data_IF_812635427900
#
_entry.id   IF_812635427900
#
_cell.length_a   1.000
_cell.length_b   1.000
_cell.length_c   1.000
_cell.angle_alpha   90.00
_cell.angle_beta   90.00
_cell.angle_gamma   90.00
#
_symmetry.space_group_name_H-M   'P 1'
#
loop_
_entity.id
_entity.type
_entity.pdbx_description
1 polymer ?
#
# COMPACT_ATOMS: atom_id res chain seq x y z
N UNK A 1 23.63 25.05 2.54
CA UNK A 1 23.77 24.26 3.72
C UNK A 1 25.26 24.52 4.20
N UNK A 2 26.28 25.08 4.11
CA UNK A 2 27.55 25.03 3.75
C UNK A 2 28.27 24.89 5.26
N UNK A 3 27.94 25.18 6.44
CA UNK A 3 28.63 25.11 7.79
C UNK A 3 28.93 23.71 8.04
N UNK A 4 30.35 23.74 8.07
CA UNK A 4 30.72 21.71 8.44
C UNK A 4 30.11 21.15 9.46
N UNK A 5 30.24 21.92 10.53
CA UNK A 5 28.43 21.24 11.61
C UNK A 5 27.51 21.05 11.36
N UNK A 6 26.71 21.24 10.48
CA UNK A 6 25.90 20.67 10.15
C UNK A 6 26.01 19.63 8.55
N UNK A 7 27.01 19.07 8.57
CA UNK A 7 27.51 18.18 7.55
C UNK A 7 26.62 16.98 7.14
N UNK A 8 26.42 16.43 8.63
CA UNK A 8 25.50 15.38 9.09
C UNK A 8 24.07 15.50 8.29
N UNK A 9 23.44 17.01 8.95
CA UNK A 9 22.00 17.13 8.86
C UNK A 9 21.94 17.63 7.44
N UNK A 10 22.80 17.90 6.80
CA UNK A 10 22.72 19.12 5.36
C UNK A 10 21.55 18.19 4.44
N UNK A 11 21.41 16.96 4.25
CA UNK A 11 20.25 16.46 3.16
C UNK A 11 18.92 16.75 4.02
N UNK A 12 18.55 16.63 5.30
CA UNK A 12 17.24 16.88 5.69
C UNK A 12 17.04 18.61 5.40
N UNK A 13 18.07 19.35 6.06
CA UNK A 13 17.87 20.74 6.19
C UNK A 13 18.20 21.23 4.56
N UNK A 14 18.39 20.50 3.27
CA UNK A 14 17.84 20.99 2.16
C UNK A 14 16.49 20.62 1.61
N UNK A 15 16.04 19.16 2.29
CA UNK A 15 14.75 19.40 2.24
C UNK A 15 13.80 19.37 2.81
N UNK A 16 14.14 20.39 4.02
CA UNK A 16 13.24 21.26 4.88
C UNK A 16 12.83 22.61 3.59
N UNK A 17 14.63 23.35 3.37
CA UNK A 17 14.65 24.17 2.86
C UNK A 17 13.88 24.42 1.03
N UNK A 18 13.58 23.57 0.31
CA UNK A 18 12.88 23.45 -0.68
C UNK A 18 11.72 23.41 -0.51
N UNK A 19 11.07 23.23 0.86
CA UNK A 19 10.04 23.65 1.00
C UNK A 19 9.40 24.85 1.48
N UNK A 20 10.59 25.90 1.72
CA UNK A 20 9.87 26.93 2.31
C UNK A 20 9.67 28.64 1.30
N UNK A 21 10.18 27.81 0.25
CA UNK A 21 9.21 28.88 -1.49
C UNK A 21 7.94 28.93 -1.39
N UNK A 22 7.72 27.86 -0.82
CA UNK A 22 5.71 27.12 -1.03
C UNK A 22 5.36 27.43 0.47
N UNK A 23 5.97 27.77 1.74
CA UNK A 23 5.49 28.14 2.09
C UNK A 23 4.44 29.78 2.61
N UNK A 24 3.14 29.80 2.77
CA UNK A 24 2.62 30.57 3.09
C UNK A 24 2.53 31.19 4.06
N UNK A 25 2.21 32.88 4.22
CA UNK A 25 2.03 33.47 5.04
C UNK A 25 1.49 32.65 6.80
N UNK A 26 1.42 32.81 7.83
CA UNK A 26 1.02 32.03 8.66
C UNK A 26 -0.63 32.19 8.61
N UNK A 27 -1.16 33.17 8.53
CA UNK A 27 -2.34 33.49 8.70
C UNK A 27 -2.88 32.90 7.10
N UNK A 28 -2.22 32.93 5.71
CA UNK A 28 -2.91 32.11 5.21
C UNK A 28 -2.76 30.33 5.48
N UNK A 29 -1.69 29.81 5.96
CA UNK A 29 -1.61 28.54 6.74
C UNK A 29 -2.58 28.13 7.43
N UNK A 30 -3.08 29.07 8.31
CA UNK A 30 -3.97 28.84 9.51
C UNK A 30 -5.51 28.63 8.54
N UNK A 31 -5.57 29.57 7.64
CA UNK A 31 -6.87 29.80 7.19
C UNK A 31 -7.01 28.27 6.18
N UNK A 32 -5.97 27.60 5.18
CA UNK A 32 -6.19 26.13 4.62
C UNK A 32 -6.43 25.40 5.97
N UNK A 33 -5.67 25.38 6.95
CA UNK A 33 -5.94 24.06 7.85
C UNK A 33 -7.08 24.17 8.16
N UNK A 34 -7.92 25.52 8.65
CA UNK A 34 -9.74 25.52 8.78
C UNK A 34 -10.07 24.94 7.95
N UNK A 35 -9.95 25.65 6.68
CA UNK A 35 -10.86 25.14 5.15
C UNK A 35 -10.91 24.07 5.16
N UNK A 36 -9.26 22.86 5.06
CA UNK A 36 -9.39 21.97 4.87
C UNK A 36 -9.91 20.46 5.97
N UNK A 37 -10.00 21.27 7.37
CA UNK A 37 -10.90 20.56 8.22
C UNK A 37 -12.03 20.28 7.83
N UNK A 38 -13.07 21.57 7.43
CA UNK A 38 -14.18 20.71 7.06
C UNK A 38 -14.60 20.79 5.77
N UNK A 39 -13.56 20.98 4.70
CA UNK A 39 -13.24 20.88 3.22
C UNK A 39 -12.71 19.15 2.91
N UNK A 40 -11.58 19.19 2.54
CA UNK A 40 -11.41 17.85 1.47
C UNK A 40 -10.83 17.16 2.72
N UNK A 41 -10.98 17.02 3.79
CA UNK A 41 -10.64 16.00 4.98
C UNK A 41 -11.96 15.62 5.37
N UNK A 42 -12.89 16.40 5.35
CA UNK A 42 -14.17 15.76 5.52
C UNK A 42 -14.91 15.49 4.31
N UNK A 43 -14.50 15.45 3.21
CA UNK A 43 -15.12 15.01 1.74
C UNK A 43 -14.34 12.94 1.97
N UNK A 44 -12.77 12.69 2.19
CA UNK A 44 -12.57 11.73 2.50
C UNK A 44 -12.95 11.15 3.31
N UNK A 45 -13.23 11.47 4.85
CA UNK A 45 -14.14 11.11 5.35
C UNK A 45 -15.64 10.73 4.84
N UNK A 46 -16.39 11.63 4.53
CA UNK A 46 -17.71 10.98 4.26
C UNK A 46 -17.69 9.72 3.09
N UNK A 47 -16.37 9.70 2.23
CA UNK A 47 -16.58 8.59 0.98
C UNK A 47 -16.12 7.69 1.95
N UNK A 48 -15.26 6.95 2.68
CA UNK A 48 -15.55 5.85 4.22
C UNK A 48 -16.88 5.57 4.50
N UNK A 49 -17.51 6.81 5.24
CA UNK A 49 -18.87 6.56 5.83
C UNK A 49 -19.93 6.20 5.33
N UNK A 50 -19.70 6.81 3.56
CA UNK A 50 -20.76 6.00 2.84
C UNK A 50 -20.46 4.76 2.29
N UNK A 51 -19.03 4.19 1.86
CA UNK A 51 -18.97 3.16 1.78
C UNK A 51 -19.87 2.06 2.61
N UNK A 52 -19.24 2.49 3.96
CA UNK A 52 -18.99 1.38 5.39
C UNK A 52 -20.46 1.28 5.81
N UNK A 53 -21.30 2.10 5.11
CA UNK A 53 -22.91 2.23 5.48
C UNK A 53 -23.72 1.80 4.60
N UNK A 54 -23.07 1.52 3.29
CA UNK A 54 -23.80 0.32 2.29
C UNK A 54 -24.13 -0.92 2.51
N UNK A 55 -25.07 -1.67 3.00
CA UNK A 55 -25.20 -2.95 2.01
C UNK A 55 -24.89 -3.74 0.62
N UNK A 56 -24.28 -4.60 0.12
CA UNK A 56 -24.09 -5.10 -1.15
C UNK A 56 -24.91 -6.42 -1.30
N UNK A 57 -25.94 -6.80 -2.07
CA UNK A 57 -26.38 -8.63 -2.45
C UNK A 57 -25.57 -9.25 -2.99
N UNK A 58 -25.00 -9.94 -2.93
CA UNK A 58 -24.35 -10.58 -3.43
C UNK A 58 -24.01 -11.97 -3.32
N UNK A 59 -24.69 -12.64 -4.61
CA UNK A 59 -23.99 -14.27 -4.75
C UNK A 59 -23.37 -14.79 -4.22
N UNK A 60 -23.13 -15.90 -3.14
CA UNK A 60 -22.14 -16.17 -2.82
C UNK A 60 -21.96 -17.63 -2.93
N UNK A 61 -21.63 -18.17 -3.70
CA UNK A 61 -21.77 -19.83 -4.15
C UNK A 61 -22.76 -20.13 -3.97
N UNK A 62 -24.17 -19.58 -4.53
CA UNK A 62 -25.12 -19.62 -5.56
C UNK A 62 -26.34 -19.22 -4.18
N UNK A 63 -26.05 -19.17 -3.12
CA UNK A 63 -26.92 -18.42 -1.90
C UNK A 63 -26.51 -16.26 -1.80
N UNK A 64 -27.61 -16.19 -2.08
CA UNK A 64 -27.80 -14.52 -1.91
C UNK A 64 -27.28 -14.16 -0.36
N UNK A 65 -26.20 -13.17 -0.14
CA UNK A 65 -25.84 -12.55 1.02
C UNK A 65 -25.86 -11.15 1.15
N UNK A 66 -26.96 -10.28 2.37
CA UNK A 66 -26.57 -9.36 2.33
C UNK A 66 -25.15 -8.57 2.82
N UNK A 67 -24.19 -7.74 2.35
CA UNK A 67 -22.70 -8.49 3.01
C UNK A 67 -22.29 -6.15 2.98
N UNK A 68 -21.45 -6.47 3.91
CA UNK A 68 -20.92 -4.75 4.40
C UNK A 68 -19.75 -4.78 2.57
N UNK A 69 -19.74 -3.66 2.62
CA UNK A 69 -18.67 -3.79 1.65
C UNK A 69 -17.44 -4.75 1.82
N UNK A 70 -16.69 -4.38 2.74
CA UNK A 70 -15.31 -5.24 3.25
C UNK A 70 -15.78 -6.58 2.73
N UNK A 71 -16.99 -7.04 3.29
CA UNK A 71 -17.28 -8.51 2.95
C UNK A 71 -17.31 -8.99 1.50
N UNK A 72 -18.02 -8.21 1.18
CA UNK A 72 -18.34 -7.85 -0.70
C UNK A 72 -17.36 -7.78 -1.12
N UNK A 73 -16.26 -7.13 -1.01
CA UNK A 73 -14.71 -6.81 -1.67
C UNK A 73 -14.37 -7.88 -1.44
N UNK A 74 -13.63 -8.37 -0.53
CA UNK A 74 -13.17 -10.06 -0.14
C UNK A 74 -13.64 -10.54 -1.28
N UNK A 75 -14.54 -10.65 -1.63
CA UNK A 75 -14.94 -11.96 -2.90
C UNK A 75 -14.63 -11.70 -4.03
N UNK A 76 -13.79 -10.45 -4.50
CA UNK A 76 -13.45 -9.64 -5.54
C UNK A 76 -12.44 -11.15 -5.55
N UNK A 77 -12.08 -11.68 -5.17
CA UNK A 77 -10.89 -12.82 -5.53
C UNK A 77 -11.45 -14.14 -4.84
N UNK A 78 -12.44 -14.39 -4.91
CA UNK A 78 -13.27 -15.68 -4.56
C UNK A 78 -12.80 -16.47 -5.72
N UNK A 79 -12.64 -17.87 -5.46
CA UNK A 79 -12.25 -18.91 -6.44
C UNK A 79 -13.45 -18.88 -7.53
N UNK A 80 -14.78 -19.34 -6.96
CA UNK A 80 -15.83 -19.33 -7.62
C UNK A 80 -16.16 -18.51 -8.38
N UNK A 81 -16.62 -18.42 -9.73
CA UNK A 81 -16.39 -17.18 -11.03
C UNK A 81 -17.79 -16.33 -10.79
N UNK A 82 -18.94 -17.15 -10.49
CA UNK A 82 -20.54 -16.45 -10.37
C UNK A 82 -20.43 -15.23 -9.19
N UNK A 83 -19.70 -15.73 -8.07
CA UNK A 83 -19.22 -15.08 -6.62
C UNK A 83 -18.44 -14.05 -6.81
N UNK A 84 -17.76 -14.24 -7.50
CA UNK A 84 -16.25 -13.06 -8.36
C UNK A 84 -17.48 -11.67 -9.28
N UNK A 85 -18.36 -12.32 -10.19
CA UNK A 85 -19.30 -11.83 -10.51
C UNK A 85 -20.36 -10.84 -10.16
N UNK A 86 -20.71 -11.39 -9.39
CA UNK A 86 -22.23 -10.95 -8.54
C UNK A 86 -21.71 -9.45 -7.34
N UNK A 87 -20.42 -10.38 -7.01
CA UNK A 87 -20.01 -9.11 -6.08
C UNK A 87 -19.21 -7.56 -6.86
N UNK A 88 -18.76 -8.04 -7.87
CA UNK A 88 -18.08 -6.51 -8.90
C UNK A 88 -19.10 -6.00 -9.66
N UNK A 89 -20.31 -6.83 -9.36
CA UNK A 89 -21.69 -5.61 -10.48
C UNK A 89 -22.66 -5.26 -9.08
N UNK A 90 -22.41 -5.63 -7.76
CA UNK A 90 -23.10 -5.16 -6.57
C UNK A 90 -22.20 -4.08 -6.27
N UNK A 91 -20.85 -3.78 -5.84
CA UNK A 91 -19.90 -2.92 -5.79
C UNK A 91 -19.99 -2.07 -6.43
N UNK A 92 -19.44 -2.61 -7.75
CA UNK A 92 -19.71 -1.31 -8.51
C UNK A 92 -21.17 -0.31 -9.07
N UNK A 93 -22.08 -1.24 -9.59
CA UNK A 93 -23.26 -1.04 -9.68
C UNK A 93 -24.10 0.00 -8.77
N UNK A 94 -23.67 -0.21 -7.22
CA UNK A 94 -24.21 1.01 -6.56
C UNK A 94 -23.45 2.04 -6.25
N UNK A 95 -22.09 2.13 -7.05
CA UNK A 95 -21.26 3.42 -7.10
C UNK A 95 -21.32 3.92 -8.18
N UNK A 96 -22.17 3.41 -8.81
CA UNK A 96 -22.74 4.04 -10.53
C UNK A 96 -23.78 4.88 -10.41
N UNK A 97 -24.51 4.47 -9.49
CA UNK A 97 -25.86 4.63 -9.11
C UNK A 97 -25.10 6.47 -8.66
N UNK A 98 -24.47 6.29 -7.50
CA UNK A 98 -24.09 7.69 -6.70
C UNK A 98 -23.17 8.72 -7.70
N UNK A 99 -22.44 8.31 -8.92
CA UNK A 99 -21.60 8.98 -9.62
C UNK A 99 -21.67 10.05 -9.85
N UNK A 100 -22.85 10.91 -9.69
CA UNK A 100 -22.97 12.30 -9.84
C UNK A 100 -22.46 13.29 -8.69
N UNK A 101 -22.46 12.25 -7.34
CA UNK A 101 -21.96 12.74 -5.94
C UNK A 101 -20.48 12.73 -6.19
N UNK A 102 -20.07 11.54 -6.62
CA UNK A 102 -18.52 10.94 -6.43
C UNK A 102 -17.72 11.84 -7.37
N UNK A 103 -18.44 12.38 -8.69
CA UNK A 103 -17.84 13.20 -9.62
C UNK A 103 -17.47 14.88 -9.20
N UNK A 104 -18.71 14.94 -8.28
CA UNK A 104 -18.48 16.51 -8.02
C UNK A 104 -17.51 16.50 -6.72
N UNK A 105 -17.50 15.62 -6.06
CA UNK A 105 -16.95 15.85 -4.60
C UNK A 105 -15.51 15.67 -5.28
N UNK A 106 -15.16 15.10 -6.44
CA UNK A 106 -13.87 14.59 -7.05
C UNK A 106 -13.35 16.20 -7.89
N UNK A 107 -13.99 16.45 -8.79
CA UNK A 107 -13.48 17.99 -9.29
C UNK A 107 -13.52 18.84 -8.79
N UNK A 108 -14.07 19.12 -7.41
CA UNK A 108 -13.89 19.83 -6.14
C UNK A 108 -12.40 19.89 -5.60
N UNK A 109 -12.23 18.48 -5.15
CA UNK A 109 -10.85 18.80 -4.59
C UNK A 109 -10.02 18.53 -5.53
N UNK A 110 -10.53 17.90 -6.76
CA UNK A 110 -9.08 18.76 -7.57
C UNK A 110 -8.55 19.97 -8.09
N UNK A 111 -10.01 20.69 -7.78
CA UNK A 111 -9.81 22.01 -8.18
C UNK A 111 -9.89 23.13 -6.90
N UNK A 112 -9.97 22.56 -5.65
CA UNK A 112 -9.31 23.12 -4.24
C UNK A 112 -7.61 22.63 -4.29
N UNK A 113 -6.81 21.42 -5.05
CA UNK A 113 -5.70 21.11 -4.86
C UNK A 113 -4.79 22.23 -6.11
N UNK A 114 -5.76 22.54 -7.54
CA UNK A 114 -5.05 23.02 -8.55
C UNK A 114 -4.56 24.48 -7.84
N UNK A 115 -5.89 24.84 -7.13
CA UNK A 115 -5.78 26.33 -6.10
C UNK A 115 -4.74 26.17 -5.05
N UNK A 116 -4.54 25.74 -4.47
CA UNK A 116 -3.21 25.50 -3.56
C UNK A 116 -2.22 25.59 -4.14
N UNK A 117 -1.94 24.86 -4.71
CA UNK A 117 -0.65 24.63 -5.52
C UNK A 117 -0.49 25.87 -6.20
N UNK A 118 -1.00 26.64 -7.22
CA UNK A 118 -0.76 28.09 -7.71
C UNK A 118 -0.14 28.85 -6.47
N UNK A 119 -1.27 29.06 -5.70
CA UNK A 119 -0.91 29.49 -4.02
C UNK A 119 0.25 29.41 -3.63
N UNK A 120 0.36 28.21 -3.13
CA UNK A 120 2.05 28.03 -3.11
C UNK A 120 2.86 27.75 -3.86
N UNK A 121 2.35 28.29 -4.98
CA UNK A 121 3.81 28.82 -6.02
C UNK A 121 4.76 27.49 -6.66
N UNK A 122 3.71 26.17 -6.32
CA UNK A 122 4.35 24.99 -6.92
C UNK A 122 4.00 25.38 -8.63
N UNK A 123 5.24 24.82 -9.56
CA UNK A 123 5.75 24.57 -10.77
C UNK A 123 3.99 23.72 -11.57
N UNK A 124 3.95 22.39 -10.99
CA UNK A 124 3.06 22.05 -10.96
C UNK A 124 2.27 20.62 -10.01
N UNK A 125 0.95 20.25 -9.99
CA UNK A 125 0.28 20.04 -9.06
C UNK A 125 0.79 18.69 -8.90
N UNK A 126 2.04 18.10 -8.99
CA UNK A 126 2.63 16.68 -8.71
C UNK A 126 4.26 17.63 -7.61
N UNK A 127 4.37 18.38 -8.16
CA UNK A 127 6.19 19.23 -7.53
C UNK A 127 5.89 19.15 -6.10
N UNK A 128 5.01 19.35 -5.46
CA UNK A 128 4.67 19.13 -4.36
C UNK A 128 5.05 17.51 -3.32
N UNK A 129 4.31 16.61 -4.17
CA UNK A 129 4.79 15.50 -4.28
C UNK A 129 6.45 14.46 -4.25
N UNK A 130 6.87 15.53 -5.12
CA UNK A 130 8.37 15.27 -6.16
C UNK A 130 9.31 15.81 -4.88
N UNK A 131 8.75 17.10 -4.30
CA UNK A 131 9.70 17.42 -2.81
C UNK A 131 9.88 16.69 -1.75
N UNK A 132 8.60 16.26 -1.74
CA UNK A 132 8.16 15.34 -0.04
C UNK A 132 9.29 14.29 -0.59
N UNK A 133 8.88 13.22 -1.32
CA UNK A 133 9.18 12.33 -2.37
C UNK A 133 11.15 12.10 -2.73
N UNK A 134 11.18 13.13 -2.15
CA UNK A 134 12.77 13.62 -2.75
C UNK A 134 12.73 12.83 -3.90
N UNK A 135 12.10 13.12 -5.20
CA UNK A 135 12.40 12.62 -6.65
C UNK A 135 11.92 13.50 -7.60
N UNK A 136 12.20 13.44 -8.77
CA UNK A 136 11.67 14.57 -10.43
C UNK A 136 10.83 14.06 -11.17
N UNK A 137 10.60 14.96 -11.66
CA UNK A 137 9.97 14.72 -12.84
C UNK A 137 10.01 13.94 -13.78
N UNK A 138 11.21 13.89 -14.05
CA UNK A 138 11.98 12.98 -14.87
C UNK A 138 12.29 11.77 -14.65
N UNK A 139 12.37 11.38 -13.19
CA UNK A 139 12.40 9.84 -12.72
C UNK A 139 11.07 9.57 -13.08
N UNK A 140 9.80 10.26 -12.85
CA UNK A 140 8.06 9.70 -13.09
C UNK A 140 7.89 9.30 -14.39
N UNK A 141 8.15 10.52 -15.06
CA UNK A 141 8.31 10.16 -17.19
C UNK A 141 8.72 8.86 -17.27
N UNK A 142 10.33 8.76 -16.95
CA UNK A 142 10.99 7.39 -17.41
C UNK A 142 9.95 5.88 -16.73
N UNK A 143 10.19 6.54 -15.48
CA UNK A 143 8.68 4.73 -15.31
C UNK A 143 7.63 4.85 -15.85
N UNK A 144 6.91 5.90 -16.18
CA UNK A 144 5.43 5.79 -16.70
C UNK A 144 5.57 5.43 -18.02
N UNK A 145 6.69 5.85 -18.91
CA UNK A 145 7.15 5.27 -20.24
C UNK A 145 7.36 4.14 -20.32
N UNK A 146 8.56 3.51 -19.47
CA UNK A 146 8.83 2.39 -19.63
C UNK A 146 7.61 1.41 -19.01
N UNK A 147 6.56 1.67 -18.06
CA UNK A 147 5.51 0.83 -18.25
C UNK A 147 4.67 0.96 -19.50
N UNK A 148 4.51 2.37 -20.12
CA UNK A 148 3.67 2.04 -21.48
C UNK A 148 4.43 1.60 -22.37
N UNK A 149 5.75 1.08 -22.97
CA UNK A 149 6.65 0.31 -23.67
C UNK A 149 6.09 -0.42 -23.77
N UNK A 150 6.06 -1.22 -21.87
CA UNK A 150 6.36 -2.76 -21.65
C UNK A 150 4.63 -3.32 -21.59
N UNK A 151 3.31 -2.92 -21.93
CA UNK A 151 2.43 -2.94 -21.28
C UNK A 151 1.95 -4.43 -22.27
N UNK A 152 2.65 -4.89 -23.46
CA UNK A 152 3.29 -6.52 -23.91
C UNK A 152 3.22 -7.55 -23.32
N UNK A 153 4.05 -7.35 -21.90
CA UNK A 153 4.13 -8.30 -20.74
C UNK A 153 2.86 -8.66 -20.04
N UNK A 154 2.38 -7.54 -19.93
CA UNK A 154 1.16 -7.40 -18.38
C UNK A 154 -0.29 -8.56 -19.69
N UNK A 155 -0.40 -7.86 -21.04
CA UNK A 155 -1.11 -8.16 -21.94
C UNK A 155 -0.71 -10.04 -22.05
N UNK A 156 0.01 -10.40 -22.43
CA UNK A 156 0.46 -11.93 -22.57
C UNK A 156 0.24 -12.12 -21.33
N UNK A 157 0.55 -11.51 -20.13
CA UNK A 157 0.16 -12.91 -18.61
C UNK A 157 -1.56 -12.88 -18.95
N UNK A 158 -2.20 -11.80 -19.16
CA UNK A 158 -3.61 -11.88 -19.07
C UNK A 158 -4.40 -13.09 -20.22
N UNK A 159 -3.57 -13.03 -21.37
CA UNK A 159 -3.40 -14.01 -22.28
C UNK A 159 -3.55 -15.41 -21.70
N UNK A 160 -2.25 -15.52 -21.06
CA UNK A 160 -2.07 -16.71 -20.45
C UNK A 160 -3.10 -17.13 -19.75
N UNK A 161 -2.86 -16.16 -18.42
CA UNK A 161 -4.30 -16.84 -18.21
C UNK A 161 -5.56 -16.86 -17.97
N UNK A 162 -5.75 -16.11 -19.21
CA UNK A 162 -7.42 -16.71 -19.49
C UNK A 162 -7.24 -18.05 -20.37
N UNK A 163 -6.15 -18.83 -21.00
CA UNK A 163 -5.94 -19.98 -21.01
C UNK A 163 -6.10 -20.62 -20.08
N UNK A 164 -5.09 -20.69 -19.06
CA UNK A 164 -4.90 -21.59 -17.77
C UNK A 164 -6.48 -21.32 -17.29
N UNK A 165 -7.29 -20.91 -17.26
CA UNK A 165 -8.39 -20.51 -16.55
C UNK A 165 -9.69 -21.17 -17.78
N UNK A 166 -9.38 -21.77 -18.76
CA UNK A 166 -10.29 -22.32 -19.98
C UNK A 166 -11.33 -20.82 -20.15
N UNK A 167 -10.95 -19.55 -20.46
CA UNK A 167 -11.66 -18.70 -20.90
C UNK A 167 -11.16 -17.76 -21.90
N UNK A 168 -12.06 -17.58 -23.04
CA UNK A 168 -11.76 -17.00 -24.42
C UNK A 168 -11.49 -15.57 -23.66
N UNK A 169 -11.74 -15.00 -22.30
CA UNK A 169 -11.18 -13.56 -22.41
C UNK A 169 -11.74 -13.33 -21.23
N UNK A 170 -10.82 -12.83 -20.30
CA UNK A 170 -10.75 -12.10 -18.65
C UNK A 170 -11.78 -11.33 -18.99
N UNK A 171 -12.79 -11.22 -17.97
CA UNK A 171 -13.74 -9.81 -17.65
C UNK A 171 -12.92 -8.86 -16.00
N UNK A 172 -13.36 -7.94 -15.66
CA UNK A 172 -12.59 -7.54 -14.42
C UNK A 172 -12.74 -8.31 -13.27
N UNK A 173 -13.87 -9.08 -13.64
CA UNK A 173 -13.79 -9.99 -12.27
C UNK A 173 -12.99 -11.34 -12.25
N UNK A 174 -12.39 -11.31 -13.44
CA UNK A 174 -11.19 -12.26 -13.87
C UNK A 174 -10.04 -12.18 -13.65
N UNK A 175 -9.68 -11.04 -13.55
CA UNK A 175 -8.14 -10.32 -13.61
C UNK A 175 -7.65 -10.62 -12.06
N UNK A 176 -8.47 -10.35 -11.30
CA UNK A 176 -8.01 -11.00 -9.93
C UNK A 176 -8.26 -11.78 -9.15
N UNK A 177 -8.97 -13.06 -9.81
CA UNK A 177 -9.17 -14.09 -9.83
C UNK A 177 -8.00 -14.98 -9.11
N UNK A 178 -7.84 -15.85 -8.70
CA UNK A 178 -7.21 -17.14 -8.07
C UNK A 178 -6.63 -17.96 -9.36
N UNK A 179 -5.73 -18.52 -9.67
CA UNK A 179 -5.68 -19.70 -10.62
C UNK A 179 -6.35 -20.92 -9.71
N UNK A 180 -7.00 -22.28 -10.49
CA UNK A 180 -6.50 -22.99 -9.37
C UNK A 180 -5.78 -23.70 -9.02
N UNK A 181 -5.06 -23.78 -7.97
CA UNK A 181 -3.42 -24.39 -7.64
C UNK A 181 -3.76 -25.87 -6.80
N UNK A 182 -2.98 -26.85 -7.46
CA UNK A 182 -3.46 -28.48 -7.24
C UNK A 182 -2.66 -28.42 -5.72
N UNK A 183 -2.12 -27.27 -4.65
CA UNK A 183 -1.43 -27.33 -3.82
C UNK A 183 -1.38 -26.12 -3.09
N UNK A 184 -2.43 -25.93 -2.16
CA UNK A 184 -3.36 -25.18 -0.99
C UNK A 184 -2.76 -25.75 0.18
N UNK A 185 -1.65 -26.24 0.27
CA UNK A 185 -1.00 -27.42 1.21
C UNK A 185 -0.99 -26.16 2.41
N UNK A 186 -1.74 -26.28 3.57
CA UNK A 186 -1.25 -25.52 4.60
C UNK A 186 0.36 -25.75 5.57
N UNK A 187 0.79 -24.76 5.80
CA UNK A 187 2.05 -24.87 6.43
C UNK A 187 1.99 -24.66 7.81
N UNK A 188 3.07 -25.43 8.58
CA UNK A 188 3.22 -24.91 10.19
C UNK A 188 3.78 -23.50 10.09
N UNK A 189 3.64 -23.24 11.16
CA UNK A 189 4.79 -22.05 11.68
C UNK A 189 6.05 -22.11 11.95
N UNK A 190 6.51 -23.20 11.72
CA UNK A 190 8.05 -24.12 11.82
C UNK A 190 8.51 -24.34 10.27
N UNK A 191 7.51 -24.78 9.44
CA UNK A 191 7.68 -25.23 8.15
C UNK A 191 7.98 -23.27 7.37
N UNK A 192 7.29 -22.36 7.76
CA UNK A 192 7.17 -21.15 6.83
C UNK A 192 8.46 -20.54 7.74
N UNK A 193 8.61 -20.58 8.93
CA UNK A 193 9.75 -19.83 9.56
C UNK A 193 11.43 -20.45 8.82
N UNK A 194 11.48 -21.69 8.38
CA UNK A 194 12.38 -22.46 7.83
C UNK A 194 12.62 -22.00 6.38
N UNK A 195 11.44 -21.79 5.72
CA UNK A 195 11.68 -21.34 4.18
C UNK A 195 11.94 -20.04 3.83
N UNK A 196 11.49 -19.06 4.75
CA UNK A 196 11.89 -17.76 4.91
C UNK A 196 13.25 -18.11 5.30
N UNK A 197 13.98 -18.25 6.56
CA UNK A 197 15.48 -18.14 6.46
C UNK A 197 16.04 -18.75 5.35
N UNK A 198 15.52 -19.59 4.94
CA UNK A 198 16.72 -20.71 3.63
C UNK A 198 16.66 -19.16 2.41
N UNK A 199 15.31 -18.67 2.09
CA UNK A 199 14.78 -17.61 1.11
C UNK A 199 16.48 -16.79 1.36
N UNK A 200 15.99 -16.41 2.72
CA UNK A 200 16.82 -15.15 3.28
C UNK A 200 18.39 -15.12 2.99
N UNK A 201 18.87 -16.28 3.36
CA UNK A 201 20.33 -17.05 3.69
C UNK A 201 21.02 -17.56 1.90
N UNK A 202 19.98 -17.48 0.68
CA UNK A 202 20.45 -17.50 -0.39
C UNK A 202 20.47 -16.18 -1.10
N UNK A 203 19.69 -15.16 -0.45
CA UNK A 203 20.07 -13.90 -0.95
C UNK A 203 21.53 -13.32 -0.17
N UNK A 204 21.48 -13.68 1.23
CA UNK A 204 22.63 -13.18 2.01
C UNK A 204 22.78 -13.74 3.25
N UNK A 205 23.41 -13.91 4.27
CA UNK A 205 23.84 -14.65 5.34
C UNK A 205 23.64 -14.14 6.66
N UNK A 206 23.86 -12.37 6.40
CA UNK A 206 23.71 -12.03 7.67
C UNK A 206 22.25 -11.35 7.48
N UNK A 207 21.51 -11.71 6.46
CA UNK A 207 19.92 -11.47 6.63
C UNK A 207 19.40 -12.45 7.01
N UNK A 208 19.97 -14.08 6.77
CA UNK A 208 19.16 -15.46 7.52
C UNK A 208 19.60 -15.23 9.05
N UNK A 209 20.79 -14.11 9.38
CA UNK A 209 21.33 -14.56 11.18
C UNK A 209 20.00 -13.49 11.59
N UNK A 210 19.91 -12.40 11.29
CA UNK A 210 19.44 -11.30 11.04
C UNK A 210 17.32 -11.40 11.85
N UNK A 211 17.04 -12.51 10.68
CA UNK A 211 15.87 -13.27 10.74
C UNK A 211 15.78 -13.80 11.60
N UNK A 212 16.83 -14.41 11.94
CA UNK A 212 16.66 -15.96 12.79
C UNK A 212 16.73 -15.34 14.36
N UNK A 213 17.15 -14.20 14.68
CA UNK A 213 17.32 -13.64 15.44
C UNK A 213 15.42 -12.48 16.10
N UNK A 214 15.28 -12.65 14.79
CA UNK A 214 13.48 -11.88 14.87
C UNK A 214 12.89 -13.08 15.87
N UNK A 215 12.95 -14.34 15.33
CA UNK A 215 11.83 -15.12 15.59
C UNK A 215 12.68 -15.85 16.72
N UNK A 216 14.11 -15.36 17.35
CA UNK A 216 14.77 -16.04 18.94
C UNK A 216 14.11 -15.13 19.66
N UNK A 217 13.89 -13.67 19.48
CA UNK A 217 13.82 -12.51 20.25
C UNK A 217 12.46 -12.45 20.55
N UNK A 218 11.27 -13.55 19.88
CA UNK A 218 9.59 -13.37 19.30
C UNK A 218 9.22 -11.76 19.06
N UNK A 219 10.01 -11.10 18.21
CA UNK A 219 9.75 -10.50 17.33
C UNK A 219 8.16 -10.36 16.42
N UNK A 220 7.78 -11.55 16.01
CA UNK A 220 6.79 -11.91 15.23
C UNK A 220 5.78 -12.57 15.95
N UNK A 221 4.64 -11.74 16.31
CA UNK A 221 2.98 -12.11 16.67
C UNK A 221 2.47 -12.36 15.00
N UNK A 222 2.59 -13.71 15.41
CA UNK A 222 2.04 -14.46 14.37
C UNK A 222 0.71 -15.25 14.19
N UNK A 223 0.41 -15.42 15.89
CA UNK A 223 -0.90 -15.67 16.33
C UNK A 223 -2.73 -14.88 16.33
N UNK A 224 -3.69 -16.05 15.29
CA UNK A 224 -4.70 -15.17 15.41
C UNK A 224 -5.61 -15.45 16.36
N UNK A 225 -6.33 -14.29 17.22
CA UNK A 225 -6.39 -14.44 18.44
C UNK A 225 -8.21 -13.18 18.25
N UNK A 226 -8.92 -13.40 19.02
CA UNK A 226 -10.03 -12.52 19.14
C UNK A 226 -9.38 -11.42 19.63
N UNK A 227 -9.72 -10.14 18.80
CA UNK A 227 -9.57 -8.77 18.73
C UNK A 227 -8.18 -8.16 18.71
N UNK A 228 -7.47 -9.17 17.63
CA UNK A 228 -6.11 -8.89 17.18
C UNK A 228 -6.50 -8.31 15.40
N UNK A 229 -5.99 -7.09 15.55
CA UNK A 229 -5.85 -6.31 14.22
C UNK A 229 -5.27 -7.51 13.06
N UNK A 230 -6.20 -6.85 11.91
CA UNK A 230 -6.05 -8.27 10.88
C UNK A 230 -4.99 -7.39 9.98
N UNK A 231 -4.34 -8.34 9.26
CA UNK A 231 -3.46 -8.44 8.09
C UNK A 231 -1.83 -8.30 8.71
N UNK A 232 -0.69 -7.40 8.22
CA UNK A 232 0.41 -8.12 8.62
C UNK A 232 0.91 -6.55 8.13
N UNK A 233 2.19 -6.22 9.63
CA UNK A 233 2.68 -4.95 9.01
C UNK A 233 4.41 -5.24 10.22
N UNK A 234 5.00 -4.25 9.28
CA UNK A 234 6.52 -3.96 10.27
C UNK A 234 6.29 -2.68 10.82
N UNK A 235 6.82 -2.52 12.01
CA UNK A 235 6.80 -1.38 13.08
C UNK A 235 8.55 -1.46 13.20
N UNK A 236 9.13 -0.15 13.12
CA UNK A 236 10.39 -0.61 13.35
C UNK A 236 10.93 0.00 14.31
N UNK A 237 12.18 -0.26 15.44
CA UNK A 237 12.72 0.23 16.88
C UNK A 237 14.00 1.14 16.54
N UNK A 238 14.14 2.28 15.88
CA UNK A 238 15.60 2.32 15.80
C UNK A 238 16.68 2.55 17.07
N UNK A 239 16.03 2.92 18.15
CA UNK A 239 17.19 2.71 19.35
C UNK A 239 17.62 1.08 19.55
N UNK A 240 16.36 0.57 19.58
CA UNK A 240 16.21 -1.08 19.60
C UNK A 240 17.77 -1.75 18.36
N UNK A 241 17.82 -0.83 17.41
CA UNK A 241 18.15 -1.89 16.00
C UNK A 241 17.31 -2.83 15.41
N UNK A 242 16.09 -2.90 16.01
CA UNK A 242 14.99 -3.75 15.43
C UNK A 242 13.91 -3.68 14.64
N UNK A 243 12.88 -4.45 14.72
CA UNK A 243 11.89 -4.30 14.25
C UNK A 243 10.43 -4.99 15.33
N UNK A 244 9.50 -4.82 14.89
CA UNK A 244 8.22 -5.48 15.81
C UNK A 244 7.21 -5.95 14.32
N UNK A 245 7.12 -7.06 14.01
CA UNK A 245 5.75 -7.83 13.39
C UNK A 245 4.65 -8.43 13.70
N UNK A 246 3.55 -7.62 13.20
CA UNK A 246 2.37 -8.16 13.67
C UNK A 246 1.98 -9.27 11.77
N UNK A 247 1.48 -10.48 12.06
CA UNK A 247 0.96 -10.81 11.18
C UNK A 247 -0.48 -11.76 11.64
N UNK A 248 -1.36 -11.70 10.95
CA UNK A 248 -2.51 -13.31 10.86
C UNK A 248 -1.96 -14.55 10.12
N UNK A 249 -1.54 -15.60 11.05
CA UNK A 249 -1.11 -16.47 10.48
C UNK A 249 -2.01 -17.70 10.36
N UNK A 250 -2.37 -18.24 9.09
CA UNK A 250 -3.04 -19.56 9.45
C UNK A 250 -2.71 -20.95 8.47
N UNK A 251 -1.68 -20.62 7.85
CA UNK A 251 -0.57 -21.45 7.07
C UNK A 251 -0.49 -21.59 5.40
N UNK A 252 -1.60 -20.46 4.78
CA UNK A 252 -1.16 -20.26 3.52
C UNK A 252 -0.35 -19.01 3.15
N UNK A 253 0.10 -20.08 1.59
CA UNK A 253 1.31 -19.49 1.11
C UNK A 253 1.80 -18.28 1.10
N UNK A 254 0.66 -17.57 0.59
CA UNK A 254 0.57 -16.01 0.80
C UNK A 254 0.70 -15.32 1.94
N UNK A 255 0.42 -15.66 2.81
CA UNK A 255 0.81 -15.09 4.13
C UNK A 255 2.59 -15.74 4.64
N UNK A 256 2.98 -16.51 3.72
CA UNK A 256 4.18 -16.60 3.84
C UNK A 256 4.60 -15.77 3.60
N UNK A 257 4.48 -15.18 1.53
CA UNK A 257 4.93 -13.99 0.85
C UNK A 257 4.57 -13.11 1.99
N UNK A 258 3.64 -12.97 2.58
CA UNK A 258 3.66 -11.46 3.62
C UNK A 258 4.76 -11.72 4.88
N UNK A 259 4.80 -12.86 5.31
CA UNK A 259 6.06 -12.69 6.26
C UNK A 259 7.33 -12.39 5.51
N UNK A 260 7.69 -12.95 4.63
CA UNK A 260 8.98 -11.85 3.95
C UNK A 260 8.58 -10.62 3.59
N UNK A 261 7.66 -10.22 3.00
CA UNK A 261 7.96 -9.32 3.00
C UNK A 261 7.70 -8.04 4.22
N UNK A 262 7.16 -8.23 5.33
CA UNK A 262 7.59 -7.89 6.47
C UNK A 262 8.54 -7.92 7.06
N UNK A 263 9.33 -9.18 7.17
CA UNK A 263 10.61 -9.50 7.34
C UNK A 263 11.95 -8.59 6.16
N UNK A 264 11.52 -8.88 4.90
CA UNK A 264 12.41 -7.41 4.51
C UNK A 264 12.35 -6.16 4.66
N UNK A 265 11.36 -5.31 5.19
CA UNK A 265 10.97 -4.42 6.01
C UNK A 265 12.39 -4.40 7.40
N UNK A 266 11.78 -5.10 8.20
CA UNK A 266 12.75 -5.30 9.26
C UNK A 266 14.08 -5.57 9.26
N UNK A 267 14.82 -6.39 7.69
CA UNK A 267 16.09 -6.02 7.73
C UNK A 267 16.81 -5.14 6.72
N UNK A 268 15.32 -3.84 6.35
CA UNK A 268 16.08 -2.52 5.53
C UNK A 268 15.91 -1.84 7.36
N UNK A 269 15.14 -1.87 8.53
CA UNK A 269 15.47 -1.09 9.16
C UNK A 269 16.87 -1.53 9.63
N UNK A 270 16.73 -2.48 10.25
CA UNK A 270 18.13 -3.20 10.76
C UNK A 270 19.56 -2.47 10.43
N UNK A 271 19.26 -2.57 8.93
CA UNK A 271 20.76 -2.35 8.10
C UNK A 271 21.18 -0.50 8.29
N UNK A 272 19.60 0.36 8.15
CA UNK A 272 19.69 1.65 8.37
C UNK A 272 19.97 1.96 9.39
N UNK A 273 19.31 0.93 10.51
CA UNK A 273 20.01 1.80 12.05
C UNK A 273 21.11 1.47 12.43
N UNK A 274 22.18 0.88 11.93
CA UNK A 274 23.33 0.53 12.16
C UNK A 274 24.17 1.43 11.52
N UNK A 275 24.00 1.90 10.18
CA UNK A 275 24.97 2.73 9.43
C UNK A 275 24.74 3.82 9.41
N UNK A 276 23.00 4.53 9.72
CA UNK A 276 22.49 5.55 9.74
C UNK A 276 22.21 6.12 11.12
N UNK A 277 22.59 7.97 10.50
CA UNK A 277 21.73 8.73 12.22
C UNK A 277 20.17 8.72 11.71
N UNK A 278 19.37 9.10 12.83
CA UNK A 278 17.90 9.04 13.27
C UNK A 278 17.65 10.10 11.69
N UNK A 279 18.01 11.10 11.19
CA UNK A 279 17.94 12.50 10.50
C UNK A 279 18.48 11.54 8.90
N UNK A 280 18.42 10.62 8.69
CA UNK A 280 19.04 10.05 7.57
C UNK A 280 18.78 8.20 6.91
N UNK A 281 18.12 8.00 7.79
CA UNK A 281 18.28 6.33 7.55
C UNK A 281 16.82 5.97 7.20
N UNK A 282 15.89 7.08 6.51
CA UNK A 282 15.18 6.76 5.78
C UNK A 282 15.11 6.94 4.54
N UNK A 283 15.59 6.82 3.25
CA UNK A 283 15.56 7.35 1.93
C UNK A 283 14.17 7.28 1.51
N UNK A 284 13.49 8.61 1.01
CA UNK A 284 12.32 8.81 0.59
C UNK A 284 11.55 7.50 0.97
N UNK A 285 10.32 7.56 2.26
CA UNK A 285 9.03 6.62 2.22
C UNK A 285 8.30 7.19 0.87
N UNK A 286 7.90 6.01 -0.21
CA UNK A 286 7.14 5.32 -0.49
C UNK A 286 5.76 4.87 0.75
N UNK A 287 5.38 5.61 1.06
CA UNK A 287 4.05 4.82 2.06
C UNK A 287 2.28 5.09 1.88
#
# INVERSE_FOLDING_TARGET
VDNPILKDYKHYLEKIRRNVPHQLSEIEEQLILEKDQYGIKAWSSLQGKWLNTREFEVEVEGEKKILSYGEANSLITHPDRTTRISANKSIYGLLGKDQEVFSTALRNICSDWMKITKRRKYDSPMHQSLITNDTTQIIIDNLMKVIEENVGVYRRYLRLKAKLMNLPKLTCADVRAPLKAPSMKKRSWTEAKELVLEAYGKVDKDFEEYVNEMFAKNHIDAAVRKGKRNGAYCDSWYKGKSAFILQSFTGALNEIYTLAHELGHAIHAYLAFNEQSYFNFFPGYTG
#
